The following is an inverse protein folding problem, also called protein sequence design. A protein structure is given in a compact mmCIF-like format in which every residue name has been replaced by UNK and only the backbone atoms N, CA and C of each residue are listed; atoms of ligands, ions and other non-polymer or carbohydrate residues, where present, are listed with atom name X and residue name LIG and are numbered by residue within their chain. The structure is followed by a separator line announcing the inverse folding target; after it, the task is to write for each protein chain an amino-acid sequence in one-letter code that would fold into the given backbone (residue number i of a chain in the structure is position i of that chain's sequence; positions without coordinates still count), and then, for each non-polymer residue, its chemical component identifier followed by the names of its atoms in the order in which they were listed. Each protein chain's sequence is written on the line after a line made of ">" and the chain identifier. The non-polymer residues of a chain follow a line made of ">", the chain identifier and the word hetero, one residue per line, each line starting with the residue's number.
data_IF_267912626188
#
_entry.id   IF_267912626188
#
_cell.length_a   1.000
_cell.length_b   1.000
_cell.length_c   1.000
_cell.angle_alpha   90.00
_cell.angle_beta   90.00
_cell.angle_gamma   90.00
#
_symmetry.space_group_name_H-M   'P 1'
#
loop_
_entity.id
_entity.type
_entity.pdbx_description
1 polymer ?
#
# COMPACT_ATOMS: atom_id res chain seq x y z
N UNK A 1 20.11 3.04 9.47
CA UNK A 1 20.96 4.32 9.11
C UNK A 1 21.06 5.84 9.45
N UNK A 2 22.23 6.13 9.95
CA UNK A 2 22.16 7.58 10.28
C UNK A 2 22.07 8.23 9.55
N UNK A 3 21.25 9.72 9.32
CA UNK A 3 21.01 10.35 8.42
C UNK A 3 22.12 10.62 7.41
N UNK A 4 22.26 10.82 6.08
CA UNK A 4 22.87 11.04 5.81
C UNK A 4 23.80 12.73 5.88
N UNK A 5 24.39 13.33 6.76
CA UNK A 5 24.85 14.46 7.47
C UNK A 5 25.77 14.79 6.25
N UNK A 6 25.84 15.43 5.11
CA UNK A 6 26.79 15.79 4.40
C UNK A 6 27.62 16.84 5.48
N UNK A 7 28.81 16.35 6.08
CA UNK A 7 29.75 17.32 6.95
C UNK A 7 30.93 17.67 5.42
N UNK A 8 31.01 19.17 5.28
CA UNK A 8 32.45 19.66 4.47
C UNK A 8 33.38 19.92 5.81
N UNK A 9 34.28 19.69 5.24
CA UNK A 9 35.43 19.80 6.19
C UNK A 9 35.58 21.57 6.51
N UNK A 10 35.44 21.98 7.86
CA UNK A 10 35.50 23.37 8.65
C UNK A 10 36.41 24.15 7.78
N UNK A 11 35.59 25.13 6.53
CA UNK A 11 36.53 26.08 6.33
C UNK A 11 37.29 27.07 7.51
N UNK A 12 38.02 27.86 7.58
CA UNK A 12 38.35 29.16 8.00
C UNK A 12 37.54 30.02 8.14
N UNK A 13 36.63 30.47 9.24
CA UNK A 13 35.49 31.30 9.68
C UNK A 13 36.19 32.22 9.33
N UNK A 14 36.85 33.14 7.97
CA UNK A 14 36.45 33.96 7.60
C UNK A 14 36.03 33.52 5.80
N UNK A 15 36.42 32.54 5.51
CA UNK A 15 36.41 31.67 4.26
C UNK A 15 34.85 31.22 4.63
N UNK A 16 34.61 30.70 5.50
CA UNK A 16 33.01 30.18 5.80
C UNK A 16 31.69 31.50 5.39
N UNK A 17 32.71 32.71 6.16
CA UNK A 17 31.82 33.71 6.03
C UNK A 17 31.48 34.68 4.84
N UNK A 18 32.61 34.14 4.09
CA UNK A 18 32.60 34.89 2.67
C UNK A 18 31.87 33.74 1.42
N UNK A 19 31.80 32.30 2.07
CA UNK A 19 30.84 31.37 1.46
C UNK A 19 29.55 31.66 1.34
N UNK A 20 28.79 31.68 2.96
CA UNK A 20 27.93 31.73 3.25
C UNK A 20 27.11 33.41 2.67
N UNK A 21 28.27 34.12 2.49
CA UNK A 21 28.00 35.83 2.11
C UNK A 21 27.45 35.24 0.47
N UNK A 22 28.32 34.41 -0.12
CA UNK A 22 28.43 34.29 -1.55
C UNK A 22 26.77 33.64 -1.82
N UNK A 23 26.90 32.56 -0.91
CA UNK A 23 25.62 31.81 -1.11
C UNK A 23 24.45 32.73 -0.64
N UNK A 24 23.99 33.39 -0.10
CA UNK A 24 23.18 34.14 0.34
C UNK A 24 22.66 34.87 -0.79
N UNK A 25 23.98 35.92 -1.11
CA UNK A 25 23.59 36.72 -2.17
C UNK A 25 23.43 36.00 -3.42
N UNK A 26 23.80 34.58 -4.05
CA UNK A 26 23.54 33.83 -4.85
C UNK A 26 21.58 33.24 -4.72
N UNK A 27 21.69 32.84 -3.72
CA UNK A 27 20.30 32.57 -3.61
C UNK A 27 19.31 33.98 -3.70
N UNK A 28 19.52 35.10 -3.60
CA UNK A 28 19.11 36.31 -2.93
C UNK A 28 18.69 36.32 -4.81
N UNK A 29 19.99 36.17 -5.50
CA UNK A 29 19.51 37.03 -7.12
C UNK A 29 19.38 35.47 -7.76
N UNK A 30 19.18 34.84 -7.40
CA UNK A 30 19.02 33.12 -8.54
C UNK A 30 17.35 32.70 -8.13
N UNK A 31 16.99 32.76 -6.58
CA UNK A 31 15.71 32.30 -6.36
C UNK A 31 14.60 33.02 -6.89
N UNK A 32 14.36 33.92 -7.14
CA UNK A 32 13.49 34.55 -7.81
C UNK A 32 13.53 34.58 -9.31
N UNK A 33 14.54 34.06 -10.37
CA UNK A 33 14.99 33.62 -11.35
C UNK A 33 14.45 32.09 -11.85
N UNK A 34 14.68 31.78 -10.56
CA UNK A 34 14.57 30.30 -10.53
C UNK A 34 12.94 29.71 -9.87
N UNK A 35 12.54 30.46 -9.37
CA UNK A 35 10.59 30.34 -8.68
C UNK A 35 9.75 29.28 -9.73
N UNK A 36 9.98 29.92 -10.76
CA UNK A 36 8.88 28.13 -11.88
C UNK A 36 9.78 27.60 -11.95
N UNK A 37 10.64 26.56 -11.73
CA UNK A 37 11.45 25.48 -11.12
C UNK A 37 11.44 24.57 -10.27
N UNK A 38 11.28 26.10 -9.13
CA UNK A 38 11.44 25.14 -7.96
C UNK A 38 10.22 24.04 -7.19
N UNK A 39 9.20 24.23 -8.31
CA UNK A 39 8.26 22.99 -7.76
C UNK A 39 8.96 21.54 -8.71
N UNK A 40 9.20 21.69 -10.07
CA UNK A 40 10.56 20.69 -10.78
C UNK A 40 11.08 19.95 -9.74
N UNK A 41 12.13 20.90 -9.56
CA UNK A 41 13.08 20.56 -8.84
C UNK A 41 13.02 19.72 -7.28
N UNK A 42 11.96 20.47 -6.28
CA UNK A 42 11.80 20.16 -5.08
C UNK A 42 10.84 18.53 -5.56
N UNK A 43 10.06 18.15 -6.85
CA UNK A 43 9.93 16.86 -7.00
C UNK A 43 10.78 16.16 -7.53
N UNK A 44 11.55 16.56 -8.06
CA UNK A 44 12.72 15.57 -8.95
C UNK A 44 13.77 15.21 -7.56
N UNK A 45 13.74 15.66 -6.11
CA UNK A 45 15.07 15.88 -4.77
C UNK A 45 14.55 14.70 -4.43
N UNK A 46 13.46 13.75 -4.44
CA UNK A 46 12.72 12.91 -3.13
C UNK A 46 11.94 11.99 -4.85
N UNK A 47 13.04 11.16 -4.39
CA UNK A 47 12.56 9.59 -5.27
C UNK A 47 12.04 8.87 -4.54
N UNK A 48 10.56 8.63 -4.64
CA UNK A 48 9.49 7.48 -3.89
C UNK A 48 9.79 6.08 -4.46
N UNK A 49 10.13 5.17 -3.28
CA UNK A 49 10.33 4.07 -4.36
C UNK A 49 8.99 3.38 -5.14
N UNK A 50 9.45 2.93 -6.15
CA UNK A 50 7.78 2.64 -6.92
C UNK A 50 7.37 1.44 -6.01
N UNK A 51 6.09 1.79 -6.09
CA UNK A 51 5.04 0.84 -5.93
C UNK A 51 4.95 -0.57 -6.04
N UNK A 52 5.66 -1.03 -7.45
CA UNK A 52 6.11 -1.99 -7.72
C UNK A 52 6.69 -2.96 -6.90
N UNK A 53 8.05 -2.24 -6.15
CA UNK A 53 8.89 -3.09 -5.34
C UNK A 53 7.98 -4.08 -3.94
N UNK A 54 6.56 -3.85 -3.36
CA UNK A 54 6.28 -4.77 -2.66
C UNK A 54 5.50 -5.88 -3.38
N UNK A 55 5.46 -6.04 -4.83
CA UNK A 55 4.98 -7.32 -5.49
C UNK A 55 7.10 -8.38 -5.84
N UNK A 56 7.76 -7.25 -6.13
CA UNK A 56 8.97 -7.93 -6.47
C UNK A 56 9.62 -8.84 -5.44
N UNK A 57 9.00 -7.78 -4.38
CA UNK A 57 10.28 -8.58 -2.94
C UNK A 57 9.62 -9.92 -2.38
N UNK A 58 8.19 -10.36 -2.58
CA UNK A 58 7.44 -11.37 -2.43
C UNK A 58 6.79 -12.42 -3.22
N UNK A 59 7.44 -13.29 -2.89
CA UNK A 59 7.36 -14.43 -4.17
C UNK A 59 5.76 -14.96 -4.24
N UNK A 60 4.92 -14.78 -2.95
CA UNK A 60 3.84 -14.93 -2.85
C UNK A 60 2.75 -14.14 -3.28
N UNK A 61 3.14 -12.99 -3.55
CA UNK A 61 2.29 -11.81 -4.26
C UNK A 61 2.99 -11.90 -5.44
N UNK A 62 3.83 -12.26 -6.03
CA UNK A 62 3.92 -12.58 -7.55
C UNK A 62 3.02 -13.63 -7.83
N UNK A 63 2.70 -15.06 -7.13
CA UNK A 63 1.85 -15.85 -7.50
C UNK A 63 0.39 -15.29 -7.43
N UNK A 64 -0.05 -14.50 -6.93
CA UNK A 64 -1.27 -14.37 -6.20
C UNK A 64 -1.54 -13.35 -7.29
N UNK A 65 -0.60 -12.04 -8.06
CA UNK A 65 -1.18 -11.49 -9.30
C UNK A 65 -1.28 -12.42 -9.82
N UNK A 66 -0.60 -13.33 -10.32
CA UNK A 66 -0.81 -14.03 -11.83
C UNK A 66 -2.13 -14.70 -11.51
N UNK A 67 -2.40 -15.06 -10.16
CA UNK A 67 -3.52 -16.46 -10.09
C UNK A 67 -4.82 -15.14 -9.91
N UNK A 68 -4.66 -13.88 -9.55
CA UNK A 68 -5.47 -12.81 -9.48
C UNK A 68 -6.63 -12.26 -10.88
N UNK A 69 -4.96 -11.88 -11.85
CA UNK A 69 -5.54 -11.94 -13.29
C UNK A 69 -5.73 -12.79 -13.93
N UNK A 70 -5.99 -14.11 -13.09
CA UNK A 70 -6.51 -15.55 -14.32
C UNK A 70 -8.36 -14.86 -13.90
N UNK A 71 -8.48 -15.14 -12.83
CA UNK A 71 -9.15 -14.97 -12.18
C UNK A 71 -10.49 -14.37 -12.43
N UNK A 72 -9.60 -12.56 -12.62
CA UNK A 72 -10.75 -11.65 -12.95
C UNK A 72 -10.66 -11.59 -14.33
N UNK A 73 -10.12 -12.32 -15.10
CA UNK A 73 -10.33 -12.54 -16.82
C UNK A 73 -11.52 -13.26 -16.79
N UNK A 74 -11.64 -14.47 -15.98
CA UNK A 74 -12.47 -15.70 -16.15
C UNK A 74 -13.98 -14.71 -15.13
N UNK A 75 -13.90 -13.66 -14.80
CA UNK A 75 -14.98 -13.00 -13.84
C UNK A 75 -15.16 -13.99 -12.63
N UNK A 76 -14.49 -14.12 -12.04
CA UNK A 76 -14.46 -15.26 -10.92
C UNK A 76 -14.60 -13.80 -9.59
N UNK A 77 -15.02 -13.99 -8.68
CA UNK A 77 -14.91 -13.17 -7.23
C UNK A 77 -14.25 -13.96 -6.00
N UNK A 78 -13.84 -12.86 -5.69
CA UNK A 78 -12.71 -13.72 -4.60
C UNK A 78 -12.93 -13.04 -3.50
N UNK A 79 -12.60 -14.25 -2.26
CA UNK A 79 -12.06 -14.10 -0.92
C UNK A 79 -10.99 -13.92 -0.70
N UNK A 80 -10.27 -13.43 -0.18
CA UNK A 80 -8.44 -13.66 0.47
C UNK A 80 -8.40 -13.51 1.91
N UNK A 81 -8.43 -14.38 2.65
CA UNK A 81 -8.02 -14.41 3.78
C UNK A 81 -6.77 -14.48 4.31
N UNK A 82 -6.64 -14.03 5.41
CA UNK A 82 -5.37 -13.92 6.16
C UNK A 82 -5.48 -13.50 7.68
N UNK A 83 -4.57 -14.22 8.57
CA UNK A 83 -4.23 -14.33 9.63
C UNK A 83 -4.12 -12.51 10.51
N UNK A 84 -3.10 -12.05 9.72
CA UNK A 84 -2.16 -10.85 10.24
C UNK A 84 -2.93 -9.80 10.02
N UNK A 85 -3.60 -8.76 10.71
CA UNK A 85 -4.36 -7.33 10.05
C UNK A 85 -3.14 -6.70 9.43
N UNK A 86 -2.14 -6.53 9.68
CA UNK A 86 -0.63 -5.75 9.13
C UNK A 86 -0.31 -6.14 7.71
N UNK A 87 -0.95 -7.79 7.18
CA UNK A 87 -1.12 -8.05 5.86
C UNK A 87 -1.90 -7.29 5.02
N UNK A 88 -3.09 -7.28 5.66
CA UNK A 88 -4.46 -6.59 5.36
C UNK A 88 -4.17 -5.15 4.52
N UNK A 89 -3.15 -4.87 5.32
CA UNK A 89 -2.73 -3.11 4.67
C UNK A 89 -1.89 -3.28 3.46
N UNK A 90 -0.87 -4.21 3.45
CA UNK A 90 -0.07 -4.90 2.74
C UNK A 90 -0.86 -5.25 0.58
N UNK A 91 -2.09 -6.02 0.95
CA UNK A 91 -2.58 -6.33 0.23
C UNK A 91 -3.48 -5.21 -0.38
N UNK A 92 -4.18 -4.30 0.53
CA UNK A 92 -4.71 -2.87 0.17
C UNK A 92 -3.35 -2.55 -0.44
N UNK A 93 -3.08 -2.25 -0.34
CA UNK A 93 -1.51 -1.21 -1.50
C UNK A 93 -1.01 -2.18 -2.52
N UNK A 94 -0.90 -3.76 -2.42
CA UNK A 94 -0.93 -3.94 -3.66
C UNK A 94 -2.35 -4.50 -4.24
N UNK A 95 -3.35 -4.31 -4.11
CA UNK A 95 -4.66 -4.73 -4.87
C UNK A 95 -4.79 -3.23 -5.06
N UNK A 96 -4.38 -1.98 -4.77
CA UNK A 96 -4.50 -0.46 -4.98
C UNK A 96 -3.50 -0.16 -6.56
N UNK A 97 -2.39 -1.01 -6.37
CA UNK A 97 -1.77 -0.81 -7.37
C UNK A 97 -1.90 -1.98 -8.22
N UNK A 98 -2.43 -2.37 -8.29
CA UNK A 98 -2.91 -3.38 -9.44
C UNK A 98 -4.13 -2.74 -10.33
N UNK A 99 -5.06 -1.56 -9.38
CA UNK A 99 -5.97 -1.19 -9.58
C UNK A 99 -7.46 -1.92 -9.80
N UNK A 100 -7.17 -3.42 -8.54
CA UNK A 100 -8.38 -4.09 -8.55
C UNK A 100 -9.59 -3.44 -7.10
N UNK A 101 -11.04 -3.15 -7.69
CA UNK A 101 -11.89 -2.98 -6.94
C UNK A 101 -11.87 -3.94 -5.83
N UNK A 102 -12.15 -3.61 -4.58
CA UNK A 102 -11.99 -4.31 -3.30
C UNK A 102 -12.40 -4.06 -1.89
N UNK A 103 -13.69 -5.06 -1.19
CA UNK A 103 -13.61 -4.21 0.12
C UNK A 103 -12.30 -5.19 1.39
N UNK A 104 -12.87 -4.16 2.50
CA UNK A 104 -11.98 -4.83 4.04
C UNK A 104 -12.74 -4.97 5.30
N UNK A 105 -12.67 -6.41 5.67
CA UNK A 105 -13.57 -6.42 6.82
C UNK A 105 -12.38 -7.17 7.59
N UNK A 106 -11.81 -6.32 9.11
CA UNK A 106 -10.93 -6.82 10.23
C UNK A 106 -11.67 -6.91 11.39
N UNK A 107 -11.36 -7.14 12.60
CA UNK A 107 -11.71 -7.57 14.04
C UNK A 107 -12.33 -5.57 14.34
N UNK A 108 -11.47 -4.78 13.62
CA UNK A 108 -11.57 -2.99 14.15
C UNK A 108 -12.99 -2.60 13.26
N UNK A 109 -13.89 -3.17 12.50
CA UNK A 109 -14.66 -3.18 11.89
C UNK A 109 -16.09 -2.94 12.84
N UNK A 110 -17.08 -1.76 12.87
CA UNK A 110 -18.23 -2.32 13.92
C UNK A 110 -19.45 -3.00 12.88
N UNK A 111 -19.81 -3.73 13.94
CA UNK A 111 -20.87 -4.68 13.59
C UNK A 111 -21.90 -3.61 12.84
N UNK A 112 -22.48 -2.87 13.08
CA UNK A 112 -23.40 -2.15 11.74
C UNK A 112 -23.08 -1.72 10.27
N UNK A 113 -21.06 -1.73 10.54
CA UNK A 113 -20.73 -1.41 9.31
C UNK A 113 -20.11 -2.99 8.49
N UNK A 114 -20.17 -3.85 9.06
CA UNK A 114 -19.51 -5.30 8.50
C UNK A 114 -21.03 -5.67 7.71
N UNK A 115 -22.20 -5.58 8.14
CA UNK A 115 -23.24 -5.80 7.22
C UNK A 115 -23.66 -5.16 6.23
N UNK A 116 -23.33 -3.66 6.05
CA UNK A 116 -23.07 -2.72 5.38
C UNK A 116 -22.22 -3.14 4.38
N UNK A 117 -20.96 -3.72 4.63
CA UNK A 117 -20.07 -4.34 3.81
C UNK A 117 -20.09 -5.47 2.62
N UNK A 118 -20.91 -6.41 3.49
CA UNK A 118 -21.53 -7.68 2.61
C UNK A 118 -22.53 -7.90 2.15
N UNK A 119 -23.54 -6.70 2.76
CA UNK A 119 -24.58 -6.44 1.67
C UNK A 119 -23.65 -5.86 0.32
N UNK A 120 -23.55 -4.77 0.37
CA UNK A 120 -22.19 -4.26 -0.59
C UNK A 120 -21.61 -5.03 -1.45
N UNK A 121 -21.13 -6.02 -1.14
CA UNK A 121 -20.28 -6.97 -1.59
C UNK A 121 -21.34 -8.16 -2.97
N UNK A 122 -22.43 -8.32 -1.86
CA UNK A 122 -23.48 -9.42 -2.81
C UNK A 122 -23.84 -8.75 -3.59
N UNK A 123 -24.52 -7.25 -3.33
CA UNK A 123 -25.19 -6.37 -5.11
C UNK A 123 -24.57 -5.87 -5.62
N UNK A 124 -22.93 -5.35 -5.32
CA UNK A 124 -22.14 -5.13 -6.50
C UNK A 124 -20.90 -5.81 -7.18
N UNK A 125 -21.19 -6.65 -8.14
CA UNK A 125 -20.57 -7.51 -9.43
C UNK A 125 -18.99 -6.64 -9.40
N UNK A 126 -18.79 -5.05 -9.39
CA UNK A 126 -17.79 -4.55 -9.67
C UNK A 126 -16.76 -4.65 -9.02
N UNK A 127 -17.15 -5.35 -7.59
CA UNK A 127 -16.38 -5.54 -6.40
C UNK A 127 -15.63 -7.03 -6.74
N UNK A 128 -14.89 -7.04 -6.91
CA UNK A 128 -13.17 -7.98 -7.62
C UNK A 128 -13.08 -8.81 -6.85
N UNK A 129 -12.75 -8.45 -5.07
CA UNK A 129 -11.82 -8.90 -4.06
C UNK A 129 -12.51 -8.74 -2.84
N UNK A 130 -12.20 -9.67 -1.86
CA UNK A 130 -12.30 -9.22 -0.19
C UNK A 130 -11.93 -9.46 0.45
N UNK A 131 -10.70 -8.64 0.96
CA UNK A 131 -9.99 -9.23 1.77
C UNK A 131 -10.90 -9.13 3.21
N UNK A 132 -10.43 -10.47 3.95
CA UNK A 132 -11.18 -10.91 5.81
C UNK A 132 -9.62 -11.25 6.41
N UNK A 133 -9.88 -10.44 7.68
CA UNK A 133 -9.02 -11.59 8.62
C UNK A 133 -9.98 -12.73 9.03
N UNK A 134 -9.19 -14.08 8.90
CA UNK A 134 -10.15 -15.00 9.54
C UNK A 134 -10.44 -14.97 10.76
N UNK A 135 -9.93 -14.21 11.96
CA UNK A 135 -10.92 -13.96 13.22
C UNK A 135 -11.80 -13.27 12.58
N UNK A 136 -12.42 -12.25 12.01
CA UNK A 136 -13.33 -11.53 11.58
C UNK A 136 -14.62 -12.92 10.75
N UNK A 137 -13.54 -13.39 9.74
CA UNK A 137 -14.48 -14.09 8.77
C UNK A 137 -15.10 -15.39 9.25
N UNK A 138 -14.68 -15.96 10.88
CA UNK A 138 -14.84 -16.81 10.96
C UNK A 138 -16.80 -16.52 12.04
N UNK A 139 -17.19 -15.69 11.87
CA UNK A 139 -18.33 -14.78 12.61
C UNK A 139 -19.58 -15.09 11.31
N UNK A 140 -19.93 -16.24 11.07
CA UNK A 140 -21.13 -16.16 10.47
C UNK A 140 -21.63 -15.95 9.43
N UNK A 141 -20.50 -15.46 8.22
CA UNK A 141 -20.87 -14.35 7.55
C UNK A 141 -21.23 -15.05 5.77
N UNK A 142 -22.71 -14.68 5.64
CA UNK A 142 -22.91 -15.18 3.88
C UNK A 142 -22.36 -14.31 3.07
N UNK A 143 -21.52 -14.66 2.65
CA UNK A 143 -20.96 -14.09 1.50
C UNK A 143 -20.93 -14.82 0.33
N UNK A 144 -22.39 -14.65 -0.24
CA UNK A 144 -22.56 -15.72 -1.15
C UNK A 144 -22.35 -15.21 -2.65
N UNK A 145 -21.88 -13.78 -2.68
CA UNK A 145 -21.05 -13.72 -4.18
C UNK A 145 -19.55 -14.00 -4.66
N UNK A 146 -19.35 -14.72 -3.59
CA UNK A 146 -18.08 -15.32 -4.31
C UNK A 146 -17.91 -16.71 -4.63
N UNK A 147 -16.68 -17.08 -5.52
CA UNK A 147 -17.12 -18.32 -5.84
C UNK A 147 -15.74 -18.73 -5.75
N UNK A 148 -14.63 -17.85 -5.20
CA UNK A 148 -13.59 -18.46 -5.05
C UNK A 148 -12.82 -18.08 -3.85
N UNK A 149 -11.89 -19.02 -3.07
CA UNK A 149 -11.52 -18.27 -1.48
C UNK A 149 -10.21 -18.73 -1.86
N UNK A 150 -9.19 -17.44 -1.81
CA UNK A 150 -7.37 -17.88 -0.86
C UNK A 150 -7.52 -17.69 0.52
N UNK A 151 -6.78 -18.83 0.76
CA UNK A 151 -6.03 -18.58 2.06
C UNK A 151 -4.50 -17.84 1.75
N UNK A 152 -4.23 -17.16 2.43
CA UNK A 152 -2.78 -16.62 2.05
C UNK A 152 -2.27 -16.87 2.98
N UNK A 153 -2.81 -17.05 4.54
CA UNK A 153 -1.59 -17.76 5.09
C UNK A 153 -2.69 -18.52 6.16
N UNK A 154 -2.48 -19.97 6.76
CA UNK A 154 -3.45 -20.93 7.14
C UNK A 154 -3.09 -20.53 8.33
N UNK A 155 -5.07 -20.50 9.30
CA UNK A 155 -4.50 -20.73 10.40
C UNK A 155 -3.91 -21.95 11.05
N UNK A 156 -2.90 -21.72 12.37
CA UNK A 156 -2.68 -22.84 13.64
C UNK A 156 -3.79 -23.60 14.18
N UNK A 157 -5.24 -22.98 13.83
CA UNK A 157 -6.18 -23.82 14.49
C UNK A 157 -6.78 -24.44 13.02
N UNK A 158 -6.97 -25.90 12.70
CA UNK A 158 -7.05 -26.43 11.38
C UNK A 158 -8.72 -26.57 11.43
N UNK A 159 -9.31 -26.37 12.21
CA UNK A 159 -10.83 -26.21 12.22
C UNK A 159 -11.26 -24.86 11.85
N UNK A 160 -10.66 -23.82 12.09
CA UNK A 160 -10.85 -22.55 11.30
C UNK A 160 -10.90 -22.78 10.03
N UNK A 161 -10.07 -23.46 9.25
CA UNK A 161 -9.69 -22.90 8.22
C UNK A 161 -10.99 -24.23 6.89
N UNK A 162 -11.49 -24.97 7.92
CA UNK A 162 -12.42 -25.97 7.55
C UNK A 162 -13.66 -25.11 7.82
N UNK A 163 -14.16 -24.09 8.47
CA UNK A 163 -15.24 -23.83 8.35
C UNK A 163 -15.47 -22.59 7.34
#
# INVERSE_FOLDING_TARGET
>A
APQPRLHVPHPAPSKLLEEQQREVMLEAHLKPKFRLLHPISSAMSTQFPHPRLIQYDCGKLQSLDRLLRKLKSEHHRVLIFTQMTRMLDVLEAFLNYHGHIYLRLDGTTKVDQRQALMERFNADKRIFCFILSTRSGGVGINLTGADTVIFYDSDWNPTMDAQ
#
